data_IF_373655175212
#
_entry.id   IF_373655175212
#
_cell.length_a   1.000
_cell.length_b   1.000
_cell.length_c   1.000
_cell.angle_alpha   90.00
_cell.angle_beta   90.00
_cell.angle_gamma   90.00
#
_symmetry.space_group_name_H-M   'P 1'
#
loop_
_entity.id
_entity.type
_entity.pdbx_description
1 polymer ?
#
# COMPACT_ATOMS: atom_id res chain seq x y z
N UNK A 1 10.93 -18.03 -8.60
CA UNK A 1 10.12 -18.02 -8.29
C UNK A 1 9.91 -19.05 -6.81
N UNK A 2 9.74 -18.81 -5.41
CA UNK A 2 9.50 -19.44 -4.28
C UNK A 2 8.09 -20.86 -4.45
N UNK A 3 8.02 -22.21 -3.73
CA UNK A 3 7.29 -22.71 -3.53
C UNK A 3 6.73 -22.43 -2.41
N UNK A 4 6.53 -22.09 -1.87
CA UNK A 4 6.37 -22.60 0.58
C UNK A 4 4.68 -21.43 0.14
N UNK A 5 3.97 -20.96 -0.71
CA UNK A 5 2.87 -20.49 -1.15
C UNK A 5 2.11 -21.26 -2.49
N UNK A 6 2.66 -22.59 -3.18
CA UNK A 6 2.33 -22.96 -4.27
C UNK A 6 0.68 -24.13 -3.31
N UNK A 7 -0.08 -23.46 -4.40
CA UNK A 7 -1.65 -23.97 -4.28
C UNK A 7 -2.36 -23.20 -2.90
N UNK A 8 -1.28 -22.48 -2.36
CA UNK A 8 -2.11 -21.43 -1.45
C UNK A 8 -2.68 -19.94 -1.61
N UNK A 9 -3.13 -19.19 -1.30
CA UNK A 9 -3.89 -17.74 -1.32
C UNK A 9 -3.81 -17.10 -0.13
N UNK A 10 -3.22 -16.18 -0.69
CA UNK A 10 -3.60 -14.59 0.18
C UNK A 10 -4.27 -13.42 -0.05
N UNK A 11 -5.48 -13.05 0.94
CA UNK A 11 -6.25 -11.70 0.35
C UNK A 11 -5.31 -10.57 1.55
N UNK A 12 -5.20 -9.94 0.38
CA UNK A 12 -4.66 -8.43 1.00
C UNK A 12 -5.93 -7.26 1.23
N UNK A 13 -6.05 -6.79 2.16
CA UNK A 13 -6.95 -5.53 2.07
C UNK A 13 -6.18 -4.20 2.34
N UNK A 14 -5.54 -3.41 1.53
CA UNK A 14 -4.84 -2.39 1.39
C UNK A 14 -5.50 -0.88 0.30
N UNK A 15 -4.96 0.00 1.11
CA UNK A 15 -5.46 1.11 0.19
C UNK A 15 -6.82 1.92 0.59
N UNK A 16 -7.97 1.03 0.41
CA UNK A 16 -9.20 0.90 0.85
C UNK A 16 -9.63 2.81 1.28
N UNK A 17 -9.60 3.99 0.48
CA UNK A 17 -9.67 5.12 1.01
C UNK A 17 -11.75 5.54 0.86
N UNK A 18 -11.57 6.31 1.40
CA UNK A 18 -13.18 6.78 1.58
C UNK A 18 -13.11 7.48 0.17
N UNK A 19 -14.21 7.32 -0.45
CA UNK A 19 -15.16 7.85 -1.07
C UNK A 19 -15.14 9.00 -1.03
N UNK A 20 -15.40 10.17 -2.65
CA UNK A 20 -15.48 11.45 -1.99
C UNK A 20 -14.43 12.19 -0.90
N UNK A 21 -13.34 11.99 -0.94
CA UNK A 21 -12.37 12.63 -0.13
C UNK A 21 -11.25 12.08 -1.23
N UNK A 22 -10.30 13.08 -1.04
CA UNK A 22 -8.49 13.45 -2.16
C UNK A 22 -8.02 11.90 -1.42
N UNK A 23 -6.83 11.71 -2.03
CA UNK A 23 -6.14 10.59 -1.67
C UNK A 23 -4.60 11.16 -1.36
N UNK A 24 -5.09 11.64 0.40
CA UNK A 24 -3.73 12.00 1.32
C UNK A 24 -3.02 10.77 1.02
N UNK A 25 -1.73 11.55 1.80
CA UNK A 25 -0.48 10.91 2.05
C UNK A 25 -0.65 9.69 3.12
N UNK A 26 -1.16 9.85 3.63
CA UNK A 26 -1.68 8.88 4.89
C UNK A 26 -2.21 7.15 3.92
N UNK A 27 -3.35 7.30 2.70
CA UNK A 27 -3.93 6.63 2.17
C UNK A 27 -2.88 5.54 1.15
N UNK A 28 -1.70 6.81 0.65
CA UNK A 28 -0.31 6.42 0.05
C UNK A 28 0.48 5.22 1.40
N UNK A 29 0.57 5.55 2.52
CA UNK A 29 1.11 4.62 3.29
C UNK A 29 0.70 3.26 2.67
N UNK A 30 -0.69 2.76 3.57
CA UNK A 30 -1.32 1.46 3.43
C UNK A 30 -0.80 0.87 2.18
N UNK A 31 -1.10 1.41 0.83
CA UNK A 31 -0.86 1.44 -0.39
C UNK A 31 0.48 1.26 -0.46
N UNK A 32 1.43 1.43 -0.23
CA UNK A 32 2.89 1.22 -0.24
C UNK A 32 3.30 -0.02 0.33
N UNK A 33 2.81 -0.35 1.87
CA UNK A 33 3.29 -1.31 2.46
C UNK A 33 2.60 -2.36 1.87
N UNK A 34 1.19 -2.40 1.60
CA UNK A 34 0.01 -3.70 0.88
C UNK A 34 0.75 -4.19 -0.32
N UNK A 35 1.07 -3.24 -1.17
CA UNK A 35 1.60 -3.52 -2.93
C UNK A 35 2.99 -4.02 -2.77
N UNK A 36 3.84 -3.64 -1.80
CA UNK A 36 5.48 -4.74 -0.82
C UNK A 36 4.79 -5.95 -0.87
N UNK A 37 3.81 -6.14 -0.04
CA UNK A 37 3.54 -7.32 0.66
C UNK A 37 2.59 -8.29 -0.45
N UNK A 38 2.05 -8.07 -1.32
CA UNK A 38 1.50 -8.63 -2.43
C UNK A 38 2.55 -9.16 -3.21
N UNK A 39 3.69 -8.32 -3.51
CA UNK A 39 4.81 -8.62 -4.59
C UNK A 39 5.60 -9.67 -3.82
N UNK A 40 5.71 -9.33 -2.34
CA UNK A 40 6.52 -10.77 -1.00
C UNK A 40 5.74 -12.06 -1.71
N UNK A 41 4.73 -11.91 -1.21
CA UNK A 41 3.90 -12.87 -1.28
C UNK A 41 4.01 -13.93 -2.71
N UNK A 42 3.69 -13.06 -3.42
CA UNK A 42 3.74 -13.74 -5.34
C UNK A 42 5.15 -14.14 -5.25
N UNK A 43 5.94 -13.59 -4.87
CA UNK A 43 7.36 -14.23 -5.57
C UNK A 43 7.50 -15.39 -4.30
N UNK A 44 7.01 -15.62 -3.61
CA UNK A 44 7.19 -17.20 -2.60
C UNK A 44 6.03 -18.13 -2.97
N UNK A 45 5.31 -17.56 -4.31
CA UNK A 45 4.46 -18.96 -4.62
C UNK A 45 2.84 -18.56 -4.13
N UNK A 46 2.56 -17.92 -3.81
CA UNK A 46 1.34 -17.61 -3.42
C UNK A 46 0.24 -16.90 -4.59
N UNK A 47 -0.86 -17.58 -4.57
CA UNK A 47 -1.94 -16.64 -5.34
C UNK A 47 -2.33 -15.64 -4.10
N UNK A 48 -2.04 -14.11 -4.94
CA UNK A 48 -3.15 -13.06 -3.69
C UNK A 48 -4.02 -12.47 -4.37
N UNK A 49 -5.30 -12.07 -3.56
CA UNK A 49 -6.27 -11.35 -4.06
C UNK A 49 -5.98 -10.55 -3.19
N UNK A 50 -5.50 -8.84 -4.13
CA UNK A 50 -5.71 -8.02 -3.64
C UNK A 50 -7.03 -6.99 -3.78
N UNK A 51 -7.54 -6.78 -2.57
CA UNK A 51 -8.34 -5.98 -2.37
C UNK A 51 -8.67 -4.70 -1.67
N UNK A 52 -9.41 -4.01 -2.70
CA UNK A 52 -9.79 -2.90 -2.14
C UNK A 52 -10.98 -2.75 -1.64
N UNK A 53 -11.00 -2.39 -0.15
CA UNK A 53 -11.95 -2.15 0.60
C UNK A 53 -12.66 -0.58 0.62
N UNK A 54 -13.15 -0.42 -0.51
CA UNK A 54 -13.69 1.62 -0.15
C UNK A 54 -14.64 1.71 0.48
N UNK A 55 -14.48 2.80 1.63
CA UNK A 55 -15.32 3.98 2.47
C UNK A 55 -16.62 4.32 1.54
N UNK A 56 -17.13 3.42 1.04
CA UNK A 56 -17.99 3.72 -0.26
C UNK A 56 -19.60 3.76 0.20
N UNK A 57 -19.87 4.02 1.52
CA UNK A 57 -21.27 3.52 2.26
C UNK A 57 -21.38 4.33 3.16
N UNK A 58 -22.50 4.93 3.93
CA UNK A 58 -22.79 5.37 5.17
C UNK A 58 -23.57 7.42 5.04
N UNK A 59 -23.76 7.68 6.17
CA UNK A 59 -24.24 8.81 6.24
C UNK A 59 -23.56 10.41 5.33
N UNK A 60 -22.75 10.25 5.42
CA UNK A 60 -21.65 10.98 4.78
C UNK A 60 -22.14 11.36 3.34
N UNK A 61 -22.45 10.10 2.89
CA UNK A 61 -23.47 10.18 1.24
C UNK A 61 -24.49 11.09 1.12
N UNK A 62 -25.12 11.18 2.70
CA UNK A 62 -26.58 11.52 2.88
C UNK A 62 -25.87 13.51 2.94
N UNK A 63 -25.00 13.72 3.49
CA UNK A 63 -24.82 14.86 3.45
C UNK A 63 -24.16 15.66 2.50
N UNK A 64 -23.70 14.57 1.48
CA UNK A 64 -22.78 15.17 0.19
C UNK A 64 -24.05 15.03 -0.94
N UNK A 65 -25.14 14.34 -1.26
CA UNK A 65 -26.40 14.70 -1.88
C UNK A 65 -26.76 16.05 -1.35
N UNK A 66 -27.00 16.27 -0.03
CA UNK A 66 -27.61 17.33 0.34
C UNK A 66 -26.68 18.76 -0.23
N UNK A 67 -25.72 18.42 0.03
CA UNK A 67 -24.34 19.31 -0.13
C UNK A 67 -24.53 19.45 -2.08
N UNK A 68 -25.03 18.82 -2.55
CA UNK A 68 -24.51 18.92 -4.15
C UNK A 68 -25.96 19.80 -4.77
N UNK A 69 -26.87 19.38 -3.70
CA UNK A 69 -28.95 19.72 -4.15
C UNK A 69 -28.87 21.22 -3.89
N UNK A 70 -28.14 21.51 -2.55
CA UNK A 70 -28.32 23.07 -2.73
C UNK A 70 -26.82 23.44 -2.96
N UNK A 71 -25.86 23.25 -3.42
CA UNK A 71 -24.77 24.48 -4.00
C UNK A 71 -24.07 23.80 -4.72
N UNK A 72 -24.44 22.38 -5.26
CA UNK A 72 -23.57 22.21 -6.24
C UNK A 72 -24.22 22.35 -7.49
N UNK A 73 -23.84 21.92 -8.68
CA UNK A 73 -24.08 21.99 -10.15
C UNK A 73 -22.91 20.41 -11.11
N UNK A 74 -24.11 20.39 -12.13
CA UNK A 74 -24.00 18.87 -12.39
C UNK A 74 -22.47 19.63 -13.26
N UNK A 75 -22.35 20.88 -13.70
CA UNK A 75 -20.93 21.48 -14.87
C UNK A 75 -19.52 21.48 -13.74
N UNK A 76 -20.23 21.93 -12.54
CA UNK A 76 -18.97 22.23 -11.65
C UNK A 76 -18.30 21.16 -11.30
N UNK A 77 -19.61 19.66 -11.03
CA UNK A 77 -18.68 18.49 -10.52
C UNK A 77 -18.14 17.86 -11.63
N UNK A 78 -18.50 17.70 -13.16
CA UNK A 78 -17.72 17.29 -13.98
C UNK A 78 -16.66 18.00 -14.48
N UNK A 79 -16.37 19.56 -14.35
CA UNK A 79 -15.36 20.04 -14.41
C UNK A 79 -14.03 19.84 -13.43
N UNK A 80 -14.67 19.83 -12.15
CA UNK A 80 -13.64 20.02 -10.89
C UNK A 80 -13.55 18.75 -10.48
N UNK A 81 -14.50 17.77 -10.38
CA UNK A 81 -14.34 16.37 -9.76
C UNK A 81 -14.36 15.70 -8.29
N UNK A 82 -13.80 15.46 -7.62
CA UNK A 82 -13.50 15.45 -6.58
C UNK A 82 -13.01 16.36 -5.85
N UNK A 83 -12.89 17.20 -6.15
CA UNK A 83 -12.68 18.85 -5.43
C UNK A 83 -13.57 19.58 -5.36
N UNK A 84 -14.68 19.35 -6.31
CA UNK A 84 -15.53 20.30 -5.92
C UNK A 84 -16.59 19.52 -5.12
N UNK A 85 -16.56 17.68 -4.97
CA UNK A 85 -17.21 17.36 -4.01
C UNK A 85 -17.28 17.56 -2.33
N UNK A 86 -15.79 17.83 -2.60
CA UNK A 86 -14.78 17.97 -1.03
C UNK A 86 -15.17 19.26 -0.47
N UNK A 87 -15.43 20.33 -1.82
CA UNK A 87 -15.41 21.80 -1.46
C UNK A 87 -17.05 21.60 -0.93
N UNK A 88 -18.45 21.49 -1.40
CA UNK A 88 -19.08 21.43 -1.02
C UNK A 88 -19.20 20.81 0.35
N UNK A 89 -18.51 19.50 0.29
CA UNK A 89 -18.87 18.74 1.73
C UNK A 89 -18.67 19.34 2.80
N UNK A 90 -17.35 20.43 2.65
CA UNK A 90 -17.13 21.34 3.78
C UNK A 90 -17.69 22.20 4.12
N UNK A 91 -18.78 22.81 2.63
CA UNK A 91 -19.44 23.88 2.79
C UNK A 91 -20.63 23.37 4.11
N UNK A 92 -21.43 22.25 3.53
CA UNK A 92 -22.66 21.34 4.50
C UNK A 92 -22.01 21.27 5.88
N UNK A 93 -20.48 21.09 6.07
CA UNK A 93 -20.25 21.13 7.97
C UNK A 93 -20.45 22.42 8.20
N UNK A 94 -20.23 23.36 7.57
CA UNK A 94 -20.08 25.24 8.04
C UNK A 94 -21.58 25.66 8.24
N UNK A 95 -22.44 25.17 7.39
CA UNK A 95 -23.76 25.54 6.94
C UNK A 95 -24.61 24.79 8.22
N UNK A 96 -24.19 23.82 8.35
CA UNK A 96 -24.78 22.52 9.63
C UNK A 96 -24.96 23.06 10.72
N UNK A 97 -23.81 23.62 11.37
CA UNK A 97 -23.00 24.75 12.42
C UNK A 97 -24.46 25.45 12.80
N UNK A 98 -25.10 25.90 11.73
CA UNK A 98 -26.09 27.24 11.69
C UNK A 98 -27.35 26.12 11.84
N UNK A 99 -27.55 25.27 11.06
CA UNK A 99 -28.85 25.48 10.62
C UNK A 99 -28.79 23.25 11.22
N UNK A 100 -28.79 23.01 12.42
CA UNK A 100 -29.38 21.42 12.15
C UNK A 100 -30.02 20.82 11.39
N UNK A 101 -30.83 21.17 10.84
CA UNK A 101 -32.12 20.46 10.28
C UNK A 101 -31.04 19.94 8.93
N UNK A 102 -30.05 20.33 8.58
CA UNK A 102 -29.36 19.70 7.24
C UNK A 102 -28.78 18.58 7.85
N UNK A 103 -28.48 18.06 9.03
CA UNK A 103 -28.38 16.86 9.64
C UNK A 103 -29.41 16.04 8.91
N UNK A 104 -30.38 16.08 9.65
CA UNK A 104 -31.52 15.68 9.42
C UNK A 104 -32.00 15.30 7.64
N UNK A 105 -32.08 16.27 6.94
CA UNK A 105 -32.14 16.26 5.40
C UNK A 105 -30.49 15.18 5.00
N UNK A 106 -29.87 14.97 5.87
CA UNK A 106 -28.93 13.54 5.05
C UNK A 106 -28.83 12.54 5.60
N UNK A 107 -29.56 12.52 6.68
CA UNK A 107 -30.16 11.24 7.41
C UNK A 107 -31.32 10.61 6.31
N UNK A 108 -32.10 11.71 6.30
CA UNK A 108 -33.22 11.08 4.95
C UNK A 108 -32.67 10.85 3.34
N UNK A 109 -31.70 11.23 3.38
CA UNK A 109 -30.88 11.04 2.02
C UNK A 109 -30.39 9.97 1.69
N UNK A 110 -30.03 9.31 3.17
CA UNK A 110 -29.13 8.16 3.27
C UNK A 110 -30.01 6.49 3.63
N UNK A 111 -31.35 6.87 4.12
CA UNK A 111 -32.01 6.26 4.05
C UNK A 111 -33.13 5.98 2.80
N UNK A 112 -32.85 6.84 1.86
CA UNK A 112 -33.54 6.66 0.73
C UNK A 112 -32.58 5.73 0.00
N UNK A 113 -31.15 6.20 0.27
CA UNK A 113 -30.59 4.94 -0.01
C UNK A 113 -30.13 3.50 0.54
N UNK A 114 -30.54 3.55 1.11
CA UNK A 114 -30.73 2.20 1.91
C UNK A 114 -32.12 1.58 1.22
N UNK A 115 -32.97 2.19 1.16
CA UNK A 115 -34.19 1.91 0.24
C UNK A 115 -34.40 1.43 -1.00
N UNK A 116 -33.31 1.70 -1.37
CA UNK A 116 -33.16 1.59 -2.74
C UNK A 116 -33.55 2.81 -3.69
N UNK A 117 -33.88 4.02 -3.27
CA UNK A 117 -33.72 5.39 -4.10
C UNK A 117 -33.54 5.72 -5.42
N UNK A 118 -34.11 5.49 -6.66
CA UNK A 118 -33.45 5.59 -7.70
C UNK A 118 -32.64 6.54 -7.73
N UNK A 119 -33.03 7.88 -7.44
CA UNK A 119 -32.12 9.28 -7.54
C UNK A 119 -30.98 9.22 -6.64
N UNK A 120 -31.29 8.95 -5.21
CA UNK A 120 -30.42 8.84 -4.40
C UNK A 120 -29.09 8.16 -4.68
N UNK A 121 -29.52 6.45 -5.20
CA UNK A 121 -28.41 5.63 -6.06
C UNK A 121 -27.80 5.99 -6.86
N UNK A 122 -28.32 6.70 -7.81
CA UNK A 122 -27.51 7.40 -9.12
C UNK A 122 -26.72 8.46 -7.95
N UNK A 123 -27.09 9.37 -7.62
CA UNK A 123 -25.94 10.32 -7.45
C UNK A 123 -24.97 9.85 -6.47
N UNK A 124 -25.04 9.05 -6.13
CA UNK A 124 -23.91 8.06 -5.13
C UNK A 124 -23.29 7.26 -6.02
N UNK A 125 -23.92 6.61 -7.11
CA UNK A 125 -23.06 6.17 -7.74
C UNK A 125 -22.20 6.54 -8.67
N UNK A 126 -22.80 8.24 -9.50
CA UNK A 126 -22.28 9.51 -9.87
C UNK A 126 -20.95 9.59 -8.93
N UNK A 127 -21.28 9.82 -7.77
CA UNK A 127 -20.06 10.16 -6.91
C UNK A 127 -18.83 9.33 -6.73
N UNK A 128 -19.09 8.23 -6.32
CA UNK A 128 -18.43 6.65 -6.86
C UNK A 128 -17.57 6.55 -7.85
N UNK A 129 -17.87 7.03 -8.71
CA UNK A 129 -17.46 7.15 -9.77
C UNK A 129 -16.26 7.97 -10.62
N UNK A 130 -16.45 9.38 -10.48
CA UNK A 130 -15.73 10.02 -10.07
C UNK A 130 -14.55 9.48 -9.02
N UNK A 131 -15.10 9.41 -7.96
CA UNK A 131 -13.68 9.10 -6.90
C UNK A 131 -12.78 8.00 -7.36
N UNK A 132 -13.66 7.08 -8.23
CA UNK A 132 -12.98 6.05 -8.62
C UNK A 132 -11.47 6.68 -9.63
N UNK A 133 -12.07 7.29 -10.44
CA UNK A 133 -11.44 8.11 -12.06
C UNK A 133 -9.89 8.15 -11.23
N UNK A 134 -10.00 9.23 -10.38
CA UNK A 134 -9.43 9.80 -9.18
C UNK A 134 -7.97 8.67 -8.82
N UNK A 135 -8.80 7.91 -7.76
CA UNK A 135 -7.38 7.00 -7.55
C UNK A 135 -7.36 5.75 -8.11
N UNK A 136 -7.55 5.29 -9.31
CA UNK A 136 -6.93 4.50 -10.64
C UNK A 136 -6.10 4.77 -11.20
N UNK A 137 -5.94 7.13 -11.00
CA UNK A 137 -5.14 7.58 -11.75
C UNK A 137 -3.69 7.28 -11.28
N UNK A 138 -4.08 7.64 -9.89
CA UNK A 138 -2.61 7.84 -8.75
C UNK A 138 -2.18 6.33 -8.69
N UNK A 139 -3.10 4.98 -8.93
CA UNK A 139 -2.83 3.71 -9.17
C UNK A 139 -1.77 3.58 -10.58
N UNK A 140 -2.12 4.56 -11.31
CA UNK A 140 -1.50 3.84 -12.60
C UNK A 140 -0.33 5.04 -12.42
N UNK A 141 -0.13 5.60 -11.84
CA UNK A 141 1.21 6.98 -11.45
C UNK A 141 2.15 5.73 -10.89
N UNK A 142 1.67 5.74 -9.91
CA UNK A 142 2.68 4.04 -9.51
C UNK A 142 2.78 2.97 -9.58
N UNK A 143 2.08 2.73 -10.51
CA UNK A 143 2.01 1.26 -11.47
C UNK A 143 1.62 -0.06 -10.48
N UNK A 144 0.27 0.58 -9.67
CA UNK A 144 -0.20 -0.45 -9.05
C UNK A 144 -1.87 -0.77 -9.55
N UNK A 145 -2.07 -2.05 -9.24
CA UNK A 145 -3.58 -2.45 -9.56
C UNK A 145 -4.17 -3.12 -8.49
N UNK A 146 -5.42 -3.36 -8.28
CA UNK A 146 -6.50 -4.00 -7.68
C UNK A 146 -7.20 -5.43 -8.57
N UNK A 147 -7.42 -6.42 -7.60
CA UNK A 147 -8.40 -7.76 -8.57
C UNK A 147 -10.37 -7.05 -7.81
N UNK A 148 -10.07 -6.67 -6.93
CA UNK A 148 -11.06 -6.28 -6.47
C UNK A 148 -11.53 -4.77 -6.03
N UNK A 149 -12.58 -4.06 -6.18
CA UNK A 149 -13.21 -2.71 -6.15
C UNK A 149 -14.41 -3.41 -5.01
N UNK A 150 -14.07 -3.89 -3.74
CA UNK A 150 -15.40 -4.38 -3.26
C UNK A 150 -14.95 -3.61 -2.08
N UNK A 151 -16.19 -2.81 -1.51
CA UNK A 151 -16.16 -1.66 -0.52
C UNK A 151 -17.45 -1.95 0.26
N UNK A 152 -17.45 -1.16 1.39
CA UNK A 152 -18.64 -1.09 2.16
C UNK A 152 -20.20 -1.87 1.43
N UNK A 153 -20.18 -0.79 0.63
CA UNK A 153 -21.67 -0.94 -0.16
C UNK A 153 -22.33 -1.97 -0.63
N UNK A 154 -21.03 -2.98 -0.99
CA UNK A 154 -20.99 -4.57 -1.68
C UNK A 154 -20.77 -4.98 -0.57
N UNK A 155 -21.44 -5.08 0.33
CA UNK A 155 -21.46 -5.60 1.81
C UNK A 155 -22.86 -5.47 2.53
N UNK A 156 -23.41 -4.29 2.59
CA UNK A 156 -24.38 -3.79 3.02
C UNK A 156 -25.82 -4.62 3.77
N UNK A 157 -25.89 -5.51 2.00
CA UNK A 157 -27.11 -6.83 1.70
C UNK A 157 -26.39 -7.65 2.78
N UNK A 158 -25.47 -7.73 2.49
CA UNK A 158 -24.58 -9.62 3.69
C UNK A 158 -24.63 -9.16 5.14
N UNK A 159 -24.86 -7.99 5.79
CA UNK A 159 -24.83 -7.94 7.16
C UNK A 159 -25.86 -9.05 7.62
N UNK A 160 -26.93 -9.20 7.12
CA UNK A 160 -27.88 -10.23 8.27
C UNK A 160 -27.33 -11.28 8.27
N UNK A 161 -26.36 -12.04 7.71
CA UNK A 161 -26.34 -13.41 7.63
C UNK A 161 -25.19 -13.73 9.09
N UNK A 162 -24.73 -12.51 9.33
CA UNK A 162 -23.64 -12.20 10.51
C UNK A 162 -24.30 -12.00 11.93
N UNK A 163 -25.53 -11.29 11.53
CA UNK A 163 -26.93 -11.68 12.74
C UNK A 163 -27.24 -12.61 13.13
N UNK A 164 -27.84 -13.39 12.14
CA UNK A 164 -28.32 -14.43 12.07
C UNK A 164 -27.05 -15.46 13.03
N UNK A 165 -26.23 -15.63 12.21
CA UNK A 165 -25.06 -16.51 12.90
C UNK A 165 -24.46 -16.41 14.32
N UNK A 166 -24.40 -14.85 14.67
CA UNK A 166 -24.71 -14.40 16.23
C UNK A 166 -25.53 -14.94 16.74
N UNK A 167 -26.95 -14.89 16.26
CA UNK A 167 -28.04 -15.24 17.33
C UNK A 167 -27.89 -16.75 17.46
N UNK A 168 -27.74 -17.13 16.42
CA UNK A 168 -27.68 -18.91 16.62
C UNK A 168 -26.35 -19.67 17.71
N UNK A 169 -25.46 -18.63 18.37
CA UNK A 169 -24.68 -18.95 18.71
C UNK A 169 -24.93 -18.61 20.11
N UNK A 170 -25.92 -17.87 20.45
CA UNK A 170 -26.47 -17.02 21.69
C UNK A 170 -24.61 -16.16 21.95
N UNK A 171 -24.62 -15.26 21.30
CA UNK A 171 -22.96 -14.29 21.14
C UNK A 171 -23.66 -13.22 21.23
N UNK A 172 -24.79 -12.67 20.58
CA UNK A 172 -25.56 -11.40 20.52
C UNK A 172 -26.39 -11.22 21.88
N UNK A 173 -25.74 -9.59 22.71
CA UNK A 173 -26.47 -9.48 23.60
C UNK A 173 -27.17 -7.96 23.42
N UNK A 174 -28.34 -8.12 23.95
CA UNK A 174 -28.75 -5.91 23.62
C UNK A 174 -27.95 -5.36 25.26
N UNK A 175 -27.51 -4.69 24.89
CA UNK A 175 -26.81 -3.67 25.93
C UNK A 175 -27.07 -2.03 25.25
N UNK A 176 -28.45 -1.44 26.36
CA UNK A 176 -28.64 0.23 25.94
C UNK A 176 -29.25 0.42 24.57
N UNK A 177 -29.98 -0.88 24.56
CA UNK A 177 -30.96 -0.62 23.11
C UNK A 177 -29.91 -0.84 21.66
N UNK A 178 -28.74 -1.24 21.83
CA UNK A 178 -27.66 -1.71 20.83
C UNK A 178 -27.63 -3.31 21.24
N UNK A 179 -26.84 -4.07 19.97
CA UNK A 179 -26.56 -5.73 19.80
C UNK A 179 -25.12 -5.31 19.68
N UNK A 180 -25.05 -6.37 21.18
CA UNK A 180 -23.24 -6.33 20.74
C UNK A 180 -22.70 -7.56 21.06
N UNK A 181 -21.53 -7.89 20.81
CA UNK A 181 -20.84 -9.80 21.52
C UNK A 181 -20.20 -8.84 22.38
N UNK A 182 -19.88 -9.35 23.96
CA UNK A 182 -19.68 -9.22 25.00
C UNK A 182 -17.93 -9.97 24.83
N UNK A 183 -17.07 -9.40 25.11
CA UNK A 183 -15.84 -9.71 24.90
C UNK A 183 -15.08 -9.17 26.35
N UNK A 184 -15.66 -9.19 27.56
CA UNK A 184 -15.10 -9.14 28.91
C UNK A 184 -13.73 -10.13 29.31
N UNK A 185 -14.46 -11.36 29.40
CA UNK A 185 -13.50 -12.32 29.47
C UNK A 185 -12.18 -12.34 28.40
N UNK A 186 -12.31 -11.56 27.13
CA UNK A 186 -10.61 -11.56 26.49
C UNK A 186 -10.10 -10.16 27.26
N UNK A 187 -10.35 -9.77 27.66
CA UNK A 187 -10.11 -7.87 28.48
C UNK A 187 -10.33 -6.93 27.21
N UNK A 188 -11.45 -7.29 26.38
CA UNK A 188 -11.94 -6.26 25.20
C UNK A 188 -12.93 -5.75 25.26
N UNK A 189 -13.02 -4.18 25.24
CA UNK A 189 -14.60 -3.41 25.21
C UNK A 189 -15.12 -4.35 24.35
N UNK A 190 -16.50 -4.42 24.40
CA UNK A 190 -17.70 -5.05 23.29
C UNK A 190 -17.47 -4.68 22.02
N UNK A 191 -17.69 -5.91 21.44
CA UNK A 191 -17.87 -5.67 20.03
C UNK A 191 -19.29 -5.41 19.63
N UNK A 192 -19.57 -3.85 19.11
CA UNK A 192 -20.94 -3.70 18.09
C UNK A 192 -21.40 -4.15 17.08
N UNK A 193 -22.76 -4.80 17.17
CA UNK A 193 -23.25 -5.15 16.10
C UNK A 193 -23.94 -4.56 15.43
N UNK A 194 -25.31 -3.94 15.86
CA UNK A 194 -26.32 -2.99 15.29
C UNK A 194 -26.18 -2.06 16.37
N UNK A 195 -26.35 -0.56 16.21
CA UNK A 195 -26.90 0.19 16.66
C UNK A 195 -28.26 0.26 17.05
N UNK A 196 -28.87 1.19 18.09
CA UNK A 196 -30.15 1.01 18.55
C UNK A 196 -30.90 1.18 17.39
N UNK A 197 -30.83 1.52 16.75
CA UNK A 197 -31.81 2.17 15.15
C UNK A 197 -31.76 0.89 14.07
N UNK A 198 -30.96 -0.35 14.49
CA UNK A 198 -31.04 -0.98 13.84
C UNK A 198 -30.34 -1.26 12.94
N UNK A 199 -29.48 -0.12 12.74
CA UNK A 199 -28.36 -0.07 11.47
C UNK A 199 -26.84 -0.69 11.81
N UNK A 200 -26.35 -1.03 10.77
CA UNK A 200 -24.91 -2.36 10.72
C UNK A 200 -24.54 -1.00 10.97
N UNK A 201 -22.64 -1.38 11.09
CA UNK A 201 -21.83 -0.74 11.61
C UNK A 201 -20.71 -0.90 11.29
N UNK A 202 -19.80 -0.95 11.47
CA UNK A 202 -18.08 -1.21 10.63
C UNK A 202 -17.59 -2.54 10.90
N UNK A 203 -17.62 -2.75 12.53
CA UNK A 203 -17.51 -4.33 12.60
C UNK A 203 -18.58 -5.45 11.91
N UNK A 204 -19.65 -5.28 11.70
CA UNK A 204 -20.72 -5.93 11.11
C UNK A 204 -20.20 -6.07 9.74
N UNK A 205 -20.10 -5.18 9.07
CA UNK A 205 -19.90 -5.26 7.59
C UNK A 205 -17.86 -5.82 7.57
N UNK A 206 -16.83 -5.90 8.72
CA UNK A 206 -15.59 -6.40 8.16
C UNK A 206 -16.02 -8.15 8.80
N UNK A 207 -16.97 -8.09 9.24
CA UNK A 207 -17.59 -9.47 9.56
C UNK A 207 -18.20 -10.41 8.38
N UNK A 208 -19.04 -9.62 7.92
CA UNK A 208 -19.73 -10.05 6.15
C UNK A 208 -18.49 -9.95 5.21
N UNK A 209 -17.50 -8.96 5.64
CA UNK A 209 -16.47 -9.45 4.71
C UNK A 209 -15.58 -9.91 4.19
N UNK A 210 -15.57 -10.52 5.96
CA UNK A 210 -14.46 -11.94 5.96
C UNK A 210 -15.51 -13.06 6.18
N UNK A 211 -16.50 -13.29 6.15
CA UNK A 211 -17.35 -14.46 5.85
C UNK A 211 -17.30 -15.07 4.14
N UNK A 212 -17.54 -13.76 3.38
CA UNK A 212 -17.72 -13.45 2.19
C UNK A 212 -16.38 -13.96 0.97
N UNK A 213 -15.05 -13.28 1.70
CA UNK A 213 -14.08 -13.96 1.01
C UNK A 213 -13.28 -15.19 1.55
N UNK A 214 -13.74 -15.93 2.44
CA UNK A 214 -13.68 -16.91 2.59
C UNK A 214 -14.46 -18.02 2.27
N UNK A 215 -15.21 -17.83 2.09
CA UNK A 215 -16.45 -18.72 0.78
C UNK A 215 -16.25 -18.39 -0.76
N UNK A 216 -15.56 -17.30 -0.85
CA UNK A 216 -15.11 -16.95 -2.29
C UNK A 216 -14.02 -17.05 -2.70
N UNK A 217 -12.81 -16.47 -1.93
CA UNK A 217 -11.37 -16.70 -2.55
C UNK A 217 -10.59 -18.32 -1.48
N UNK A 218 -11.38 -18.64 -1.02
CA UNK A 218 -10.77 -19.90 0.37
C UNK A 218 -9.37 -19.55 0.86
N UNK A 219 -9.23 -18.37 0.95
CA UNK A 219 -8.17 -17.85 1.58
C UNK A 219 -7.20 -19.17 3.09
N UNK A 220 -6.21 -19.34 2.70
CA UNK A 220 -4.95 -19.69 3.76
C UNK A 220 -5.08 -18.10 4.78
N UNK A 221 -4.62 -17.06 4.15
CA UNK A 221 -4.56 -16.37 5.01
C UNK A 221 -5.38 -14.95 4.74
N UNK A 222 -5.37 -13.51 5.69
CA UNK A 222 -6.15 -13.03 5.13
C UNK A 222 -5.66 -11.31 5.88
N UNK A 223 -4.68 -10.54 5.18
CA UNK A 223 -3.94 -9.32 5.98
C UNK A 223 -5.06 -8.20 5.66
N UNK A 224 -4.76 -7.42 6.55
CA UNK A 224 -5.31 -6.37 6.27
C UNK A 224 -4.37 -5.13 6.83
N UNK A 225 -4.03 -4.31 6.04
CA UNK A 225 -2.77 -3.02 5.99
C UNK A 225 -3.48 -1.94 6.39
N UNK A 226 -4.00 -1.54 8.04
CA UNK A 226 -4.71 -0.18 7.94
C UNK A 226 -3.93 0.66 9.46
N UNK A 227 -4.12 1.61 10.03
CA UNK A 227 -3.70 2.23 10.67
C UNK A 227 -3.66 1.60 12.33
N UNK A 228 -2.82 2.09 12.72
CA UNK A 228 -2.14 1.41 14.45
C UNK A 228 -3.57 1.85 15.23
N UNK A 229 -4.35 2.81 14.85
CA UNK A 229 -5.34 3.34 15.54
C UNK A 229 -6.84 2.04 15.53
N UNK A 230 -6.57 1.13 14.68
CA UNK A 230 -7.81 0.64 14.27
C UNK A 230 -7.55 -0.64 14.70
N UNK A 231 -6.57 -1.22 15.63
CA UNK A 231 -5.86 -2.24 16.17
C UNK A 231 -6.88 -2.85 16.58
N UNK A 232 -7.62 -2.21 18.14
CA UNK A 232 -8.74 -2.65 18.78
C UNK A 232 -9.88 -3.48 18.11
N UNK A 233 -10.03 -2.81 17.11
CA UNK A 233 -11.34 -3.01 15.78
C UNK A 233 -11.17 -4.79 15.42
N UNK A 234 -9.39 -4.64 14.72
CA UNK A 234 -9.18 -5.85 14.43
C UNK A 234 -9.50 -7.11 15.31
N UNK A 235 -8.86 -6.63 16.82
CA UNK A 235 -8.82 -7.75 17.63
C UNK A 235 -10.20 -7.89 17.92
N UNK A 236 -11.83 -7.16 17.71
CA UNK A 236 -12.65 -7.46 18.60
C UNK A 236 -13.18 -8.33 17.18
N UNK A 237 -12.90 -7.78 15.88
CA UNK A 237 -13.40 -8.83 14.45
C UNK A 237 -12.53 -9.94 14.97
N UNK A 238 -11.94 -10.04 14.76
CA UNK A 238 -11.15 -11.57 14.51
C UNK A 238 -11.52 -12.43 15.76
N UNK A 239 -11.78 -11.95 17.38
CA UNK A 239 -11.96 -12.45 18.54
C UNK A 239 -13.52 -12.85 18.13
N UNK A 240 -14.79 -12.41 17.34
CA UNK A 240 -15.85 -12.57 16.74
C UNK A 240 -15.66 -13.84 15.91
N UNK A 241 -15.28 -14.30 14.76
CA UNK A 241 -14.98 -14.71 14.17
C UNK A 241 -14.35 -16.36 14.90
N UNK A 242 -13.68 -16.35 15.81
CA UNK A 242 -13.20 -17.54 16.72
C UNK A 242 -14.24 -17.87 17.60
N UNK A 243 -15.08 -16.82 18.37
CA UNK A 243 -16.52 -17.36 18.84
C UNK A 243 -17.62 -17.81 18.23
N UNK A 244 -17.52 -17.95 16.59
CA UNK A 244 -18.50 -18.10 15.86
C UNK A 244 -17.99 -19.91 15.29
N UNK A 245 -17.06 -19.66 15.83
CA UNK A 245 -16.53 -21.22 15.45
C UNK A 245 -15.28 -21.63 14.32
N UNK A 246 -15.32 -20.73 13.78
CA UNK A 246 -14.42 -20.97 12.98
C UNK A 246 -12.48 -20.82 13.30
N UNK A 247 -12.25 -21.96 12.95
CA UNK A 247 -10.71 -22.15 13.03
C UNK A 247 -9.58 -21.21 12.55
N UNK A 248 -9.83 -20.64 11.15
CA UNK A 248 -9.85 -19.89 10.29
C UNK A 248 -9.42 -18.26 10.84
N UNK A 249 -9.76 -18.30 11.87
CA UNK A 249 -9.08 -16.79 12.89
C UNK A 249 -7.52 -16.88 13.14
N UNK A 250 -7.23 -17.79 13.06
CA UNK A 250 -6.41 -17.78 13.49
C UNK A 250 -5.06 -17.13 12.18
N UNK A 251 -5.59 -17.29 10.88
CA UNK A 251 -4.99 -16.76 9.32
C UNK A 251 -5.48 -15.48 9.00
N UNK A 252 -5.81 -14.82 9.91
CA UNK A 252 -6.57 -13.44 10.30
C UNK A 252 -5.35 -12.40 10.65
N UNK A 253 -4.57 -11.77 9.93
CA UNK A 253 -3.66 -10.50 9.85
C UNK A 253 -4.12 -8.81 9.92
N UNK A 254 -3.44 -8.46 11.24
CA UNK A 254 -3.65 -6.91 11.04
C UNK A 254 -2.40 -6.69 11.22
N UNK A 255 -1.88 -5.89 10.24
CA UNK A 255 -0.62 -5.06 9.88
C UNK A 255 -0.67 -4.10 9.97
N UNK A 256 -0.59 -3.15 11.33
CA UNK A 256 -0.67 -1.66 11.30
C UNK A 256 0.39 -0.84 11.20
N UNK A 257 0.58 0.64 10.89
CA UNK A 257 1.84 1.45 10.19
C UNK A 257 1.25 2.58 11.27
N UNK A 258 2.17 3.03 11.72
CA UNK A 258 2.29 4.58 11.78
C UNK A 258 1.90 6.10 11.13
N UNK A 259 2.36 6.85 11.28
CA UNK A 259 1.78 8.35 10.60
C UNK A 259 3.58 8.69 9.73
N UNK A 260 2.59 9.70 8.85
CA UNK A 260 3.66 10.21 8.06
C UNK A 260 3.41 11.57 8.51
N UNK A 261 4.71 12.11 8.80
CA UNK A 261 5.25 13.53 8.77
C UNK A 261 5.89 14.24 8.09
N UNK A 262 5.85 15.69 8.08
CA UNK A 262 6.80 16.22 7.37
C UNK A 262 7.97 17.04 8.76
N UNK A 263 8.85 16.84 8.08
CA UNK A 263 9.91 17.86 9.17
C UNK A 263 9.64 19.30 9.62
N UNK A 264 9.24 19.07 10.94
CA UNK A 264 8.57 20.31 11.74
C UNK A 264 7.02 20.51 11.63
N UNK A 265 6.43 19.26 11.56
CA UNK A 265 5.19 19.35 12.01
C UNK A 265 4.19 18.23 11.55
N UNK A 266 2.93 18.52 11.46
CA UNK A 266 2.21 17.39 11.01
C UNK A 266 2.29 17.64 9.29
N UNK A 267 1.62 17.03 8.41
CA UNK A 267 1.40 16.78 7.36
C UNK A 267 0.04 18.05 6.44
N UNK A 268 -0.03 18.33 7.38
CA UNK A 268 -1.20 19.49 7.31
C UNK A 268 -0.78 21.11 7.23
N UNK A 269 -0.78 21.85 6.27
CA UNK A 269 -0.79 23.27 5.92
C UNK A 269 -1.00 23.99 7.70
N UNK A 270 -0.61 25.58 7.57
CA UNK A 270 -0.80 25.94 8.75
C UNK A 270 -2.82 26.07 8.88
N UNK A 271 -3.03 26.16 7.56
CA UNK A 271 -4.47 26.60 7.15
C UNK A 271 -5.54 25.19 7.62
N UNK A 272 -4.98 23.83 8.10
CA UNK A 272 -5.33 22.36 7.97
C UNK A 272 -5.64 22.04 6.74
N UNK A 273 -5.23 22.57 5.91
CA UNK A 273 -5.09 21.93 4.37
C UNK A 273 -4.20 20.35 4.35
N UNK A 274 -4.58 19.47 3.80
CA UNK A 274 -4.17 18.13 3.17
C UNK A 274 -3.31 18.21 2.67
N UNK A 275 -1.93 17.54 2.37
CA UNK A 275 -1.02 17.47 1.78
C UNK A 275 -1.35 16.03 0.53
N UNK A 276 -1.53 16.23 -0.66
CA UNK A 276 -2.20 15.37 -1.58
C UNK A 276 -1.04 14.35 -1.83
N UNK A 277 -1.25 13.41 -1.89
CA UNK A 277 0.02 11.98 -2.53
C UNK A 277 -0.03 12.40 -4.11
N UNK A 278 -0.90 12.78 -4.46
CA UNK A 278 -0.36 13.26 -5.94
C UNK A 278 0.36 14.21 -5.99
N UNK A 279 0.30 15.49 -5.04
CA UNK A 279 0.96 16.44 -5.48
C UNK A 279 2.99 16.53 -4.56
N UNK A 280 2.92 15.17 -3.95
CA UNK A 280 4.06 14.64 -3.52
C UNK A 280 4.89 13.97 -4.50
N UNK A 281 4.53 13.40 -4.97
CA UNK A 281 4.42 12.54 -6.03
C UNK A 281 5.27 12.87 -7.45
N UNK A 282 4.28 14.11 -7.55
CA UNK A 282 4.87 15.39 -8.86
C UNK A 282 6.42 16.24 -8.29
N UNK A 283 5.79 16.79 -7.05
CA UNK A 283 6.83 17.18 -6.32
C UNK A 283 8.27 16.43 -6.66
N UNK A 284 8.35 15.36 -6.23
CA UNK A 284 9.59 14.54 -6.47
C UNK A 284 10.21 14.39 -7.92
N UNK A 285 9.21 14.02 -8.51
CA UNK A 285 9.72 13.77 -9.94
C UNK A 285 10.28 14.86 -10.53
N UNK A 286 9.58 16.45 -10.18
CA UNK A 286 9.96 17.46 -10.79
C UNK A 286 12.06 17.85 -10.19
N UNK A 287 11.63 17.83 -9.07
CA UNK A 287 12.92 17.78 -7.96
C UNK A 287 13.98 16.50 -8.59
N UNK A 288 14.00 15.66 -9.38
CA UNK A 288 14.42 14.75 -9.97
C UNK A 288 14.52 14.92 -11.34
N UNK A 289 14.24 15.62 -12.10
CA UNK A 289 14.06 15.93 -13.03
C UNK A 289 15.24 17.20 -13.76
N UNK A 290 14.69 18.01 -12.36
CA UNK A 290 16.37 19.46 -12.23
C UNK A 290 17.51 18.73 -11.65
N UNK A 291 17.45 17.77 -11.01
CA UNK A 291 18.94 17.62 -10.59
C UNK A 291 19.34 16.40 -11.51
N UNK A 292 19.22 15.78 -12.87
CA UNK A 292 19.26 15.18 -13.72
C UNK A 292 19.52 16.33 -15.18
N UNK A 293 18.71 17.46 -15.10
CA UNK A 293 19.20 18.29 -15.58
C UNK A 293 20.34 18.90 -15.64
N UNK A 294 20.89 19.40 -14.62
CA UNK A 294 22.28 20.00 -13.93
C UNK A 294 23.27 19.17 -13.92
N UNK A 295 23.32 18.12 -13.65
CA UNK A 295 24.57 16.65 -14.07
C UNK A 295 24.37 15.63 -15.18
N UNK A 296 23.30 15.89 -16.06
CA UNK A 296 23.31 14.62 -17.04
C UNK A 296 22.84 15.46 -18.02
N UNK A 297 22.42 16.67 -19.00
CA UNK A 297 21.63 16.96 -19.42
C UNK A 297 20.91 16.20 -20.61
N UNK A 298 21.98 15.38 -21.11
CA UNK A 298 22.25 14.79 -22.45
C UNK A 298 21.29 13.37 -22.35
N UNK A 299 20.99 12.67 -21.09
CA UNK A 299 20.44 11.74 -20.67
C UNK A 299 18.96 11.67 -21.30
N UNK A 300 19.14 10.18 -22.33
CA UNK A 300 17.91 10.44 -22.94
C UNK A 300 16.70 9.84 -21.88
N UNK A 301 15.57 9.85 -22.76
CA UNK A 301 14.02 9.60 -21.37
C UNK A 301 13.97 10.22 -20.53
N UNK A 302 14.80 11.22 -19.90
CA UNK A 302 14.21 12.14 -19.00
C UNK A 302 13.33 11.88 -17.99
N UNK A 303 12.21 12.49 -18.45
CA UNK A 303 11.18 12.17 -18.49
C UNK A 303 10.61 10.80 -17.92
N UNK A 304 10.93 9.99 -18.00
CA UNK A 304 10.77 8.55 -17.87
C UNK A 304 11.71 8.23 -16.29
N UNK A 305 12.79 8.41 -16.56
CA UNK A 305 13.96 7.85 -15.79
C UNK A 305 13.54 9.27 -14.25
N UNK A 306 13.10 10.47 -14.66
CA UNK A 306 12.76 10.96 -13.59
C UNK A 306 11.34 10.44 -12.93
N UNK A 307 10.37 10.29 -13.52
CA UNK A 307 9.42 9.26 -12.93
C UNK A 307 10.16 8.14 -12.02
N UNK A 308 10.68 7.43 -12.54
CA UNK A 308 10.71 5.87 -11.85
C UNK A 308 12.00 6.36 -10.67
N UNK A 309 12.72 7.65 -10.64
CA UNK A 309 13.42 7.64 -9.44
C UNK A 309 12.89 8.52 -8.83
N UNK A 310 12.16 9.22 -8.97
CA UNK A 310 11.40 10.50 -7.84
C UNK A 310 9.79 9.16 -7.12
N UNK A 311 9.31 8.47 -7.98
CA UNK A 311 8.69 7.57 -7.27
C UNK A 311 9.58 6.68 -6.37
N UNK A 312 10.50 6.30 -7.13
CA UNK A 312 11.12 5.08 -6.61
C UNK A 312 11.63 5.60 -4.79
N UNK A 313 12.48 7.10 -5.20
CA UNK A 313 12.29 7.85 -3.77
C UNK A 313 11.76 7.31 -2.57
N UNK A 314 10.06 8.01 -2.82
CA UNK A 314 9.04 8.46 -1.65
C UNK A 314 8.93 6.70 -1.88
N UNK A 315 8.55 5.73 -2.09
CA UNK A 315 8.57 4.47 -1.77
C UNK A 315 9.49 3.81 -0.98
N UNK A 316 10.65 4.11 -1.24
CA UNK A 316 11.64 3.46 -0.70
C UNK A 316 12.23 4.00 0.67
N UNK A 317 11.83 5.45 0.67
CA UNK A 317 11.87 6.28 2.09
C UNK A 317 10.81 5.40 3.05
N UNK A 318 9.33 5.31 2.76
CA UNK A 318 8.49 4.70 3.32
C UNK A 318 8.53 3.38 3.73
N UNK A 319 9.26 2.55 3.03
CA UNK A 319 9.79 0.81 3.12
C UNK A 319 11.14 0.98 4.11
N UNK A 320 11.54 1.96 4.17
CA UNK A 320 13.12 1.39 4.55
C UNK A 320 13.09 1.38 6.20
N UNK A 321 12.11 2.17 6.78
CA UNK A 321 11.75 2.01 8.14
C UNK A 321 10.38 0.83 8.13
N UNK A 322 10.58 0.38 9.74
CA UNK A 322 10.14 -0.95 10.20
C UNK A 322 8.51 -0.05 9.93
N UNK A 323 7.47 -0.91 9.77
CA UNK A 323 6.07 -0.09 9.45
C UNK A 323 5.54 0.30 10.72
N UNK A 324 5.68 0.02 11.68
CA UNK A 324 4.90 0.43 13.26
C UNK A 324 5.61 1.97 13.11
N UNK A 325 6.70 2.34 13.00
CA UNK A 325 7.38 3.78 13.03
C UNK A 325 7.09 5.02 12.30
N UNK A 326 6.60 6.31 12.73
CA UNK A 326 6.49 7.18 12.17
C UNK A 326 7.52 7.26 11.19
N UNK A 327 7.24 7.86 10.24
CA UNK A 327 7.94 8.17 8.63
C UNK A 327 8.45 9.58 8.95
N UNK A 328 9.69 10.31 8.52
CA UNK A 328 9.53 12.12 8.97
C UNK A 328 9.95 11.97 6.93
N UNK A 329 9.21 12.87 6.57
CA UNK A 329 9.35 13.26 4.96
C UNK A 329 10.24 14.50 5.21
N UNK A 330 11.62 14.26 4.26
CA UNK A 330 12.96 15.26 4.41
C UNK A 330 12.72 14.78 3.05
N UNK A 331 12.89 16.42 2.24
CA UNK A 331 13.20 16.13 0.65
C UNK A 331 14.77 15.38 0.12
N UNK A 332 15.15 16.43 1.05
CA UNK A 332 16.74 16.68 0.81
C UNK A 332 17.63 14.83 1.36
N UNK A 333 16.95 14.21 2.48
CA UNK A 333 17.51 12.60 2.62
C UNK A 333 17.04 12.12 1.39
N UNK A 334 15.71 11.79 1.01
CA UNK A 334 14.80 11.18 -0.06
C UNK A 334 15.11 11.08 -0.74
N UNK A 335 15.69 12.13 -1.67
CA UNK A 335 16.00 12.51 -3.18
C UNK A 335 17.65 12.68 -3.52
N UNK A 336 18.61 12.10 -1.76
CA UNK A 336 20.18 11.75 -1.99
C UNK A 336 20.67 10.78 -2.38
N UNK A 337 21.45 11.11 -3.55
CA UNK A 337 22.19 9.53 -4.51
C UNK A 337 22.95 8.99 -3.67
N UNK A 338 23.47 9.68 -2.65
CA UNK A 338 24.29 8.45 -1.61
C UNK A 338 23.70 8.52 -0.38
N UNK A 339 23.78 7.01 0.23
CA UNK A 339 23.60 6.22 1.67
C UNK A 339 22.07 5.68 1.34
N UNK A 340 21.44 5.76 2.17
CA UNK A 340 20.29 4.83 1.96
C UNK A 340 18.71 5.18 1.82
N UNK A 341 18.70 5.06 0.19
CA UNK A 341 17.98 5.74 -0.03
C UNK A 341 17.35 5.33 -1.37
N UNK A 342 16.36 5.19 -2.33
CA UNK A 342 15.52 4.72 -3.10
C UNK A 342 16.80 5.13 -4.70
N UNK A 343 17.13 6.31 -4.42
CA UNK A 343 17.83 7.04 -5.86
C UNK A 343 19.36 6.08 -5.79
N UNK A 344 19.94 5.79 -4.47
CA UNK A 344 21.03 5.33 -4.46
C UNK A 344 21.59 3.53 -4.88
N UNK A 345 19.87 3.15 -4.56
CA UNK A 345 19.66 1.50 -4.99
C UNK A 345 19.48 1.50 -6.46
N UNK A 346 18.54 2.23 -7.25
CA UNK A 346 18.95 2.54 -8.54
C UNK A 346 20.11 2.90 -9.32
N UNK A 347 20.65 3.64 -8.80
CA UNK A 347 22.03 4.40 -9.52
C UNK A 347 23.05 3.39 -9.37
N UNK A 348 23.16 2.38 -8.32
CA UNK A 348 23.89 0.93 -8.61
C UNK A 348 23.08 0.23 -9.18
N UNK A 349 21.94 -0.14 -9.38
CA UNK A 349 21.54 -1.03 -10.80
C UNK A 349 21.84 -0.39 -11.71
N UNK A 350 21.70 0.95 -12.08
CA UNK A 350 22.19 1.20 -12.94
C UNK A 350 23.73 1.27 -13.78
N UNK A 351 24.08 1.63 -12.53
CA UNK A 351 26.02 1.19 -13.07
C UNK A 351 26.23 -0.26 -13.32
N UNK A 352 25.03 -1.39 -12.65
CA UNK A 352 25.89 -3.11 -12.81
C UNK A 352 25.43 -2.93 -14.63
N UNK A 353 24.20 -2.46 -14.86
CA UNK A 353 24.25 -2.20 -16.34
C UNK A 353 24.80 -1.85 -17.20
N UNK A 354 25.65 -0.59 -16.87
CA UNK A 354 26.80 0.25 -17.58
C UNK A 354 27.55 -0.84 -18.04
N UNK A 355 28.36 -1.32 -16.77
CA UNK A 355 29.28 -2.41 -17.07
C UNK A 355 28.76 -3.64 -18.32
N UNK A 356 27.62 -4.30 -18.47
CA UNK A 356 27.17 -5.52 -19.26
C UNK A 356 27.07 -4.32 -20.51
N UNK A 357 26.81 -3.22 -20.74
CA UNK A 357 26.59 -2.63 -21.86
C UNK A 357 28.38 -2.29 -22.55
N UNK A 358 28.97 -2.52 -21.81
CA UNK A 358 30.80 -2.06 -21.98
C UNK A 358 31.11 -3.65 -22.60
N UNK A 359 30.74 -4.77 -21.55
CA UNK A 359 31.25 -6.02 -21.91
C UNK A 359 30.70 -6.64 -23.34
N UNK A 360 29.31 -6.51 -23.27
CA UNK A 360 27.97 -6.91 -24.30
C UNK A 360 27.60 -8.41 -24.19
N UNK A 361 26.99 -8.79 -24.95
CA UNK A 361 26.44 -10.11 -24.28
C UNK A 361 27.67 -11.22 -23.75
N UNK A 362 27.48 -11.78 -22.50
CA UNK A 362 28.42 -12.39 -21.80
C UNK A 362 27.65 -14.01 -21.66
N UNK A 363 27.91 -14.92 -22.58
CA UNK A 363 27.51 -16.15 -22.40
C UNK A 363 28.17 -17.06 -20.99
N UNK A 364 27.64 -17.02 -19.58
CA UNK A 364 28.20 -17.29 -18.31
C UNK A 364 28.34 -18.99 -18.64
N UNK A 365 29.31 -19.32 -18.42
CA UNK A 365 29.00 -21.03 -17.88
C UNK A 365 28.03 -21.66 -17.18
N UNK A 366 28.32 -22.93 -17.67
CA UNK A 366 27.21 -23.55 -16.42
C UNK A 366 27.31 -23.89 -15.14
N UNK A 367 29.14 -23.98 -14.82
CA UNK A 367 29.74 -24.31 -14.15
C UNK A 367 30.93 -22.87 -13.72
N UNK A 368 30.49 -22.67 -12.38
CA UNK A 368 31.63 -21.14 -12.05
C UNK A 368 32.27 -21.22 -10.85
N UNK A 369 33.29 -21.46 -10.92
CA UNK A 369 34.68 -21.46 -9.76
C UNK A 369 34.55 -20.33 -9.06
N UNK A 370 34.15 -20.59 -7.54
CA UNK A 370 34.01 -18.81 -7.25
C UNK A 370 35.11 -19.11 -6.00
N UNK A 371 35.60 -20.43 -5.95
CA UNK A 371 36.94 -20.60 -5.41
C UNK A 371 38.06 -19.77 -5.26
N UNK A 372 38.34 -19.42 -6.42
CA UNK A 372 38.97 -17.91 -7.26
C UNK A 372 39.10 -16.28 -6.84
N UNK A 373 37.87 -16.61 -6.29
CA UNK A 373 37.05 -14.83 -5.60
C UNK A 373 37.89 -14.84 -4.49
N UNK A 374 38.85 -14.58 -3.59
CA UNK A 374 39.21 -14.79 -1.99
C UNK A 374 39.38 -13.37 -1.31
N UNK A 375 39.19 -12.23 -1.85
CA UNK A 375 38.97 -11.09 -1.97
C UNK A 375 37.56 -10.74 -0.76
N UNK A 376 38.15 -10.10 0.47
CA UNK A 376 36.98 -9.35 1.16
C UNK A 376 35.67 -8.99 0.74
N UNK A 377 36.19 -7.83 -0.47
CA UNK A 377 35.08 -6.96 -1.08
C UNK A 377 34.22 -8.31 -1.99
N UNK A 378 34.97 -9.05 -2.66
CA UNK A 378 34.09 -9.86 -3.60
C UNK A 378 33.46 -11.30 -1.95
N UNK A 379 34.03 -11.44 -1.41
CA UNK A 379 33.30 -12.20 -0.42
C UNK A 379 32.06 -11.94 0.03
N UNK A 380 32.17 -10.76 0.92
CA UNK A 380 31.16 -9.85 1.60
C UNK A 380 29.97 -9.67 0.58
N UNK A 381 30.07 -9.34 -0.60
CA UNK A 381 29.02 -9.16 -1.42
C UNK A 381 28.10 -10.61 -1.76
N UNK A 382 29.19 -11.94 -2.13
CA UNK A 382 28.44 -13.04 -1.76
C UNK A 382 27.98 -13.64 -0.28
N UNK A 383 27.88 -13.19 0.44
CA UNK A 383 27.89 -13.20 1.27
C UNK A 383 26.28 -12.69 1.49
N UNK A 384 26.09 -11.69 1.51
CA UNK A 384 24.74 -11.11 0.86
C UNK A 384 24.09 -11.40 0.41
N UNK A 385 24.50 -11.59 -0.90
CA UNK A 385 23.61 -12.41 -1.97
C UNK A 385 22.82 -13.78 -1.81
N UNK A 386 24.19 -14.66 -0.94
CA UNK A 386 22.94 -15.85 -0.60
C UNK A 386 22.07 -16.36 0.44
N UNK A 387 21.98 -14.54 1.16
CA UNK A 387 20.81 -14.57 2.02
C UNK A 387 19.44 -14.23 1.46
N UNK A 388 19.70 -14.22 0.10
CA UNK A 388 18.53 -13.18 -0.75
C UNK A 388 17.49 -13.91 -0.48
N UNK A 389 16.73 -15.49 -0.83
CA UNK A 389 15.91 -15.89 -0.31
C UNK A 389 15.69 -15.81 1.03
N UNK A 390 16.06 -15.81 2.08
CA UNK A 390 15.73 -16.10 3.50
C UNK A 390 15.43 -14.63 4.01
N UNK A 391 15.80 -13.83 3.63
CA UNK A 391 15.12 -12.65 3.52
C UNK A 391 13.75 -12.12 3.36
N UNK A 392 13.56 -13.14 2.05
CA UNK A 392 12.26 -12.61 1.45
C UNK A 392 10.76 -13.73 2.53
N UNK A 393 11.51 -14.73 2.91
CA UNK A 393 10.85 -15.53 3.82
C UNK A 393 10.64 -14.76 5.34
N UNK A 394 12.05 -14.34 5.54
CA UNK A 394 11.70 -13.09 6.77
C UNK A 394 10.42 -11.99 6.88
N UNK A 395 10.69 -11.57 5.48
CA UNK A 395 10.08 -10.18 5.46
C UNK A 395 8.51 -10.71 5.04
N UNK A 396 8.25 -12.16 4.38
CA UNK A 396 6.73 -12.28 4.39
C UNK A 396 6.30 -12.55 5.88
N UNK A 397 7.19 -13.50 6.68
CA UNK A 397 6.86 -13.95 8.10
C UNK A 397 6.49 -12.83 8.81
N UNK A 398 7.13 -11.79 8.60
CA UNK A 398 6.96 -10.51 10.04
C UNK A 398 6.31 -9.56 9.21
N UNK A 399 5.85 -9.80 8.00
CA UNK A 399 4.99 -8.52 7.26
C UNK A 399 5.71 -7.30 7.37
N UNK A 400 7.01 -7.30 6.72
CA UNK A 400 8.21 -6.48 7.09
C UNK A 400 8.79 -5.71 5.99
N UNK A 401 8.60 -5.05 4.88
CA UNK A 401 9.24 -5.02 3.20
C UNK A 401 10.26 -4.49 3.96
N UNK A 402 10.58 -3.60 5.11
CA UNK A 402 11.80 -2.78 5.33
C UNK A 402 12.83 -3.78 5.36
N UNK A 403 12.83 -5.22 5.66
CA UNK A 403 14.03 -5.92 5.53
C UNK A 403 14.27 -6.41 3.88
N UNK A 404 13.33 -6.40 3.11
CA UNK A 404 13.71 -6.44 1.52
C UNK A 404 14.54 -4.61 1.29
N UNK A 405 13.95 -3.34 1.92
CA UNK A 405 14.61 -2.34 1.60
C UNK A 405 16.33 -2.09 2.12
N UNK A 406 16.26 -2.64 3.32
CA UNK A 406 17.39 -2.60 4.18
C UNK A 406 18.66 -3.40 3.41
N UNK A 407 18.30 -4.70 3.22
CA UNK A 407 19.34 -5.75 2.50
C UNK A 407 19.27 -5.25 0.97
N UNK A 408 18.50 -4.47 0.56
CA UNK A 408 19.04 -4.33 -1.20
C UNK A 408 20.27 -2.77 -0.72
N UNK A 409 19.99 -2.26 0.04
CA UNK A 409 21.16 -0.99 1.04
C UNK A 409 21.93 -2.04 0.85
N UNK A 410 22.03 -3.17 1.80
CA UNK A 410 23.35 -3.56 2.24
C UNK A 410 23.98 -4.56 0.23
N UNK A 411 23.26 -4.84 0.01
CA UNK A 411 24.01 -5.05 -1.42
C UNK A 411 24.49 -4.24 -2.28
N UNK A 412 23.39 -2.76 -2.42
CA UNK A 412 24.36 -1.77 -2.98
C UNK A 412 25.62 -1.30 -2.32
N UNK A 413 25.98 -1.43 -1.18
CA UNK A 413 26.97 -0.97 -0.53
C UNK A 413 28.24 -2.04 -0.72
N UNK A 414 27.91 -3.16 -0.72
CA UNK A 414 29.20 -4.19 -0.87
C UNK A 414 29.30 -4.41 -2.17
N UNK A 415 28.68 -3.93 -3.15
CA UNK A 415 28.75 -4.26 -4.85
C UNK A 415 29.43 -3.00 -5.06
N UNK A 416 29.33 -1.73 -4.65
CA UNK A 416 29.77 -0.49 -4.65
C UNK A 416 31.46 -0.41 -4.33
N UNK A 417 31.51 -1.18 -3.35
CA UNK A 417 32.81 -1.50 -2.71
C UNK A 417 33.41 -2.36 -3.80
N UNK A 418 33.32 -4.04 -3.62
CA UNK A 418 33.33 -4.41 -5.01
C UNK A 418 33.83 -4.13 -6.07
N UNK A 419 33.01 -3.15 -6.94
CA UNK A 419 33.00 -2.35 -8.25
C UNK A 419 34.62 -1.44 -8.03
N UNK A 420 34.76 -0.81 -6.99
CA UNK A 420 35.79 0.07 -6.67
C UNK A 420 37.19 -0.38 -6.54
N UNK A 421 36.86 -1.59 -5.81
CA UNK A 421 37.98 -2.78 -6.15
C UNK A 421 38.88 -3.65 -6.72
N UNK A 422 37.96 -3.49 -7.87
CA UNK A 422 38.37 -4.88 -9.07
C UNK A 422 38.16 -3.99 -9.91
N UNK A 423 38.71 -4.15 -10.83
CA UNK A 423 39.56 -4.04 -12.62
C UNK A 423 38.58 -4.92 -13.19
N UNK A 424 37.30 -5.20 -13.17
CA UNK A 424 36.22 -6.11 -13.92
C UNK A 424 36.61 -6.49 -14.90
N UNK A 425 36.74 -5.05 -15.84
CA UNK A 425 37.20 -5.70 -17.39
C UNK A 425 38.20 -5.73 -18.04
N UNK A 426 39.72 -4.91 -16.85
CA UNK A 426 41.15 -5.57 -17.04
C UNK A 426 41.81 -6.82 -16.24
N UNK A 427 40.76 -7.36 -15.62
CA UNK A 427 41.24 -8.54 -14.98
C UNK A 427 41.64 -9.39 -16.38
N UNK A 428 43.27 -9.81 -15.93
CA UNK A 428 43.89 -10.59 -17.26
C UNK A 428 43.46 -12.28 -17.01
N UNK A 429 43.04 -13.02 -15.72
CA UNK A 429 42.66 -14.23 -15.35
C UNK A 429 41.40 -14.39 -15.68
N UNK A 430 41.16 -15.05 -16.77
CA UNK A 430 39.76 -15.49 -17.66
C UNK A 430 39.00 -16.32 -16.13
N UNK A 431 39.49 -17.12 -15.31
CA UNK A 431 38.69 -17.48 -13.95
C UNK A 431 38.09 -16.30 -13.34
N UNK A 432 38.84 -15.82 -12.83
CA UNK A 432 38.45 -14.82 -12.00
C UNK A 432 37.59 -13.96 -12.51
N UNK A 433 37.79 -12.98 -14.09
CA UNK A 433 36.86 -12.65 -15.10
C UNK A 433 35.66 -12.94 -15.18
N UNK A 434 35.28 -14.73 -15.39
CA UNK A 434 33.72 -14.85 -15.58
C UNK A 434 33.68 -15.24 -14.10
N UNK A 435 34.37 -15.43 -13.17
CA UNK A 435 33.57 -15.61 -11.47
C UNK A 435 33.10 -13.86 -11.17
N UNK A 436 34.23 -12.96 -11.79
CA UNK A 436 33.51 -11.41 -11.60
C UNK A 436 31.84 -11.44 -12.18
N UNK A 437 32.19 -11.53 -13.20
CA UNK A 437 31.02 -10.90 -14.51
C UNK A 437 29.54 -12.09 -13.50
N UNK A 438 30.31 -13.11 -13.27
CA UNK A 438 28.58 -13.93 -12.83
C UNK A 438 28.21 -13.13 -11.50
N UNK A 439 29.38 -12.95 -10.53
CA UNK A 439 28.80 -12.07 -9.18
C UNK A 439 28.18 -11.05 -10.12
N UNK A 440 28.42 -10.20 -10.43
CA UNK A 440 27.76 -9.08 -10.83
C UNK A 440 26.34 -9.60 -12.27
N UNK A 441 26.56 -10.49 -12.41
CA UNK A 441 24.74 -10.49 -12.77
C UNK A 441 23.90 -11.04 -12.00
N UNK A 442 24.34 -11.46 -11.33
CA UNK A 442 23.49 -12.34 -9.78
C UNK A 442 23.09 -10.92 -8.81
N UNK A 443 24.23 -9.82 -8.79
CA UNK A 443 23.71 -8.45 -7.88
C UNK A 443 22.61 -7.96 -8.82
N UNK A 444 22.81 -7.64 -9.96
CA UNK A 444 22.13 -6.95 -10.77
C UNK A 444 20.66 -7.80 -10.81
N UNK A 445 20.41 -8.90 -10.39
CA UNK A 445 19.56 -9.57 -10.77
C UNK A 445 18.60 -9.67 -9.12
N UNK A 446 19.45 -9.27 -8.42
CA UNK A 446 18.90 -9.51 -6.84
C UNK A 446 18.81 -8.06 -6.48
N UNK A 447 19.09 -6.76 -6.77
CA UNK A 447 18.67 -5.39 -7.01
C UNK A 447 17.69 -5.36 -7.67
N UNK A 448 16.75 -5.74 -8.81
CA UNK A 448 16.45 -5.71 -9.72
C UNK A 448 15.04 -6.20 -9.16
N UNK A 449 15.54 -7.10 -8.50
CA UNK A 449 13.99 -8.29 -7.65
C UNK A 449 13.44 -7.49 -6.30
N UNK A 450 14.53 -6.87 -5.52
CA UNK A 450 14.38 -5.83 -4.61
C UNK A 450 13.84 -4.67 -4.78
N UNK A 451 13.72 -4.07 -5.70
CA UNK A 451 13.29 -2.90 -6.46
C UNK A 451 11.90 -3.31 -6.83
N UNK A 452 11.55 -4.52 -7.76
CA UNK A 452 10.32 -5.01 -7.67
C UNK A 452 9.72 -5.28 -5.84
N UNK A 453 10.36 -6.06 -5.64
CA UNK A 453 9.37 -6.20 -4.21
C UNK A 453 8.98 -5.63 -3.60
N UNK A 454 10.05 -3.87 -3.53
CA UNK A 454 9.52 -2.67 -3.07
C UNK A 454 8.25 -1.85 -3.60
N UNK A 455 7.92 -2.36 -5.20
CA UNK A 455 6.95 -1.69 -5.65
C UNK A 455 7.44 -0.66 -6.78
N UNK A 456 8.83 -0.34 -6.75
CA UNK A 456 9.28 0.15 -8.02
C UNK A 456 10.04 -0.02 -9.21
N UNK A 457 10.69 0.62 -10.22
CA UNK A 457 11.35 0.36 -11.33
C UNK A 457 12.81 1.21 -10.96
N UNK A 458 13.62 0.50 -11.87
CA UNK A 458 14.52 1.41 -11.93
C UNK A 458 15.13 1.15 -13.21
N UNK A 459 15.51 2.88 -13.84
CA UNK A 459 16.61 2.48 -14.90
C UNK A 459 17.65 2.24 -14.95
N UNK A 460 17.70 1.77 -16.16
CA UNK A 460 19.06 1.15 -16.98
C UNK A 460 20.48 2.59 -17.38
N UNK A 461 19.94 3.24 -17.45
CA UNK A 461 20.42 4.65 -17.29
C UNK A 461 20.60 5.66 -16.47
N UNK A 462 21.10 6.38 -15.67
CA UNK A 462 21.06 7.54 -15.08
C UNK A 462 21.95 8.61 -15.20
#
# INVERSE_FOLDING_TARGET
QGTEGEGKTVCIDYSSPNVAKNFHVGHLRTTIIGNSLYKIYSKLGYHVERINHLGDWGTQFGKLIVAYKKWGSKEAVEENGIDELMKIYVKFHQEAEKDDSLNDQAREWFVKMEQGDEEALSIWQWFKDISLVEYKRIYKLLGMDFDHFTGESFYRDKTHEVVEKLQEKDLLVESEGAHIVPLDDYDMAPCLIMKKDGSSIYATRDLAALLYRKRTYNFDKCIYVTGLEQKLHFAQVFKVIELLGYDWYQNLVHVPYGLVSMEGGKLSTRNGNVIYAEQILHEAIEKIHEIINEKNPDLPNKEEVSRQVGIGAILFNDLYNQRIKDVIFNWDKILNFDGETGPYVQYTYARCASVFRKVGAVELPAEIDYSVLTDDATMNLLKDLTRFPEVIKEAADKYEPFMIARFAVSVAQHFNKFYHATKILAEEDEEKKKGYLALLTLAKKVLETCIDLLGFTAPERM
#
